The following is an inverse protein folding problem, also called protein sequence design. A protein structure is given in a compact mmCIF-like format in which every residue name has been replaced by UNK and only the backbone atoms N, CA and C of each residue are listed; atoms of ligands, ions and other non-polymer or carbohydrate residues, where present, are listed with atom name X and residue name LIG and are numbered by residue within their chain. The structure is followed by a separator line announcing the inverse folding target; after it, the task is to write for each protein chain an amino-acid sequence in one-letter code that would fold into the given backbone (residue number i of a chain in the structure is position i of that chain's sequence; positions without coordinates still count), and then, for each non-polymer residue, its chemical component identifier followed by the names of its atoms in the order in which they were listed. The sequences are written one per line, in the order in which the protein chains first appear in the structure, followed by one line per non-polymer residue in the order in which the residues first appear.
data_IF_046008184520
#
_entry.id   IF_046008184520
#
_cell.length_a   1.000
_cell.length_b   1.000
_cell.length_c   1.000
_cell.angle_alpha   90.00
_cell.angle_beta   90.00
_cell.angle_gamma   90.00
#
_symmetry.space_group_name_H-M   'P 1'
#
loop_
_entity.id
_entity.type
_entity.pdbx_description
1 polymer ?
#
# COMPACT_ATOMS: atom_id res chain seq x y z
N UNK A 1 3.51 -23.88 21.76
CA UNK A 1 3.25 -22.45 21.34
C UNK A 1 4.60 -22.59 20.26
N UNK A 2 5.71 -22.80 20.91
CA UNK A 2 7.13 -22.63 19.89
C UNK A 2 7.00 -22.89 18.54
N UNK A 3 6.22 -23.83 18.41
CA UNK A 3 6.26 -25.04 17.26
C UNK A 3 5.77 -24.20 16.12
N UNK A 4 4.18 -23.77 16.30
CA UNK A 4 2.77 -23.07 15.72
C UNK A 4 3.57 -21.71 15.10
N UNK A 5 4.31 -21.03 15.87
CA UNK A 5 4.80 -19.95 14.98
C UNK A 5 6.38 -19.84 14.10
N UNK A 6 6.89 -21.21 14.03
CA UNK A 6 7.97 -21.62 13.10
C UNK A 6 7.41 -21.85 11.83
N UNK A 7 6.22 -22.66 12.06
CA UNK A 7 5.30 -23.01 10.99
C UNK A 7 4.71 -21.78 9.98
N UNK A 8 4.09 -21.01 10.67
CA UNK A 8 4.09 -19.40 10.06
C UNK A 8 4.95 -19.27 9.01
N UNK A 9 5.80 -18.68 10.16
CA UNK A 9 7.48 -18.51 9.08
C UNK A 9 7.47 -19.40 8.22
N UNK A 10 7.63 -20.67 8.14
CA UNK A 10 8.24 -21.17 6.95
C UNK A 10 6.92 -21.67 5.94
N UNK A 11 5.60 -21.71 6.06
CA UNK A 11 4.28 -21.27 5.34
C UNK A 11 4.81 -19.75 4.76
N UNK A 12 5.12 -18.38 4.80
CA UNK A 12 5.86 -17.28 4.31
C UNK A 12 6.67 -17.17 3.25
N UNK A 13 7.45 -18.76 3.56
CA UNK A 13 8.84 -18.23 2.69
C UNK A 13 8.40 -19.25 1.35
N UNK A 14 7.98 -19.89 1.59
CA UNK A 14 7.59 -20.82 0.20
C UNK A 14 6.80 -20.39 -1.06
N UNK A 15 6.02 -19.12 -0.84
CA UNK A 15 6.13 -18.63 -1.99
C UNK A 15 6.32 -17.21 -2.66
N UNK A 16 7.79 -17.52 -2.51
CA UNK A 16 8.64 -16.35 -3.11
C UNK A 16 9.22 -16.73 -4.41
N UNK A 17 8.50 -17.83 -4.82
CA UNK A 17 9.00 -18.54 -6.42
C UNK A 17 8.07 -18.48 -7.24
N UNK A 18 7.09 -17.24 -7.12
CA UNK A 18 6.19 -16.97 -8.76
C UNK A 18 7.44 -16.85 -9.83
N UNK A 19 7.72 -17.90 -10.57
CA UNK A 19 8.25 -17.63 -12.01
C UNK A 19 6.93 -16.70 -12.96
N UNK A 20 6.85 -15.62 -13.40
CA UNK A 20 6.84 -15.10 -14.40
C UNK A 20 5.74 -15.64 -15.70
N UNK A 21 4.72 -16.50 -14.73
CA UNK A 21 3.42 -16.85 -16.01
C UNK A 21 2.24 -16.39 -15.58
N UNK A 22 2.02 -15.06 -16.04
CA UNK A 22 1.27 -14.06 -15.63
C UNK A 22 -0.44 -15.39 -16.11
N UNK A 23 -0.70 -16.42 -16.08
CA UNK A 23 -1.96 -16.96 -16.19
C UNK A 23 -3.49 -16.40 -15.15
N UNK A 24 -4.17 -15.82 -15.79
CA UNK A 24 -5.55 -15.38 -15.25
C UNK A 24 -6.34 -16.63 -15.33
N UNK A 25 -6.50 -17.79 -14.36
CA UNK A 25 -7.64 -18.47 -14.37
C UNK A 25 -8.86 -17.98 -13.98
N UNK A 26 -10.39 -17.93 -15.07
CA UNK A 26 -11.25 -17.48 -14.91
C UNK A 26 -12.43 -18.60 -15.16
N UNK A 27 -12.91 -18.87 -13.92
CA UNK A 27 -13.75 -20.21 -13.74
C UNK A 27 -15.01 -19.90 -14.67
N UNK A 28 -15.68 -20.72 -15.17
CA UNK A 28 -17.02 -20.72 -15.93
C UNK A 28 -17.32 -19.47 -17.00
N UNK A 29 -16.44 -17.97 -17.45
CA UNK A 29 -16.90 -17.24 -17.90
C UNK A 29 -18.50 -16.98 -18.11
N UNK A 30 -19.24 -16.26 -18.46
CA UNK A 30 -20.35 -15.79 -19.17
C UNK A 30 -19.97 -15.49 -20.07
N UNK A 31 -18.56 -14.68 -20.72
CA UNK A 31 -18.62 -14.17 -21.70
C UNK A 31 -17.28 -13.57 -22.26
N UNK A 32 -16.15 -14.26 -22.95
CA UNK A 32 -14.88 -13.58 -23.31
C UNK A 32 -15.23 -13.16 -24.68
N UNK A 33 -14.59 -12.10 -25.22
CA UNK A 33 -14.58 -11.41 -26.26
C UNK A 33 -13.12 -10.91 -26.14
N UNK A 34 -12.15 -11.54 -27.85
CA UNK A 34 -11.12 -11.32 -27.67
C UNK A 34 -11.28 -10.22 -29.17
N UNK A 35 -10.47 -9.45 -29.38
CA UNK A 35 -10.23 -8.21 -30.41
C UNK A 35 -8.82 -8.65 -30.58
N UNK A 36 -8.55 -8.54 -32.08
CA UNK A 36 -7.33 -8.64 -32.25
C UNK A 36 -7.59 -7.73 -33.62
N UNK A 37 -6.22 -6.58 -33.58
CA UNK A 37 -5.84 -6.04 -34.28
C UNK A 37 -4.79 -5.84 -35.06
N UNK A 38 -4.03 -4.74 -36.22
CA UNK A 38 -3.00 -4.98 -36.18
C UNK A 38 -1.89 -4.07 -35.10
N UNK A 39 -2.62 -3.72 -34.27
CA UNK A 39 -1.53 -2.74 -33.20
C UNK A 39 -2.13 -2.89 -32.14
N UNK A 40 -3.30 -3.76 -31.94
CA UNK A 40 -4.47 -3.29 -30.33
C UNK A 40 -4.89 -4.83 -30.15
N UNK A 41 -4.62 -5.56 -29.43
CA UNK A 41 -5.26 -6.96 -28.73
C UNK A 41 -6.11 -6.71 -27.38
N UNK A 42 -7.37 -6.76 -27.51
CA UNK A 42 -8.40 -6.45 -26.46
C UNK A 42 -8.30 -8.07 -26.08
N UNK A 43 -8.40 -8.67 -24.55
CA UNK A 43 -9.46 -9.62 -24.35
C UNK A 43 -10.22 -8.91 -22.96
N UNK A 44 -11.83 -9.19 -23.07
CA UNK A 44 -12.49 -8.78 -22.15
C UNK A 44 -13.33 -9.95 -21.48
N UNK A 45 -13.70 -10.20 -20.28
CA UNK A 45 -14.26 -11.56 -20.02
C UNK A 45 -14.71 -11.09 -18.95
N UNK A 46 -16.37 -11.34 -18.93
CA UNK A 46 -17.82 -10.94 -18.32
C UNK A 46 -18.37 -11.59 -17.82
N UNK A 47 -18.43 -11.83 -16.61
CA UNK A 47 -19.53 -12.51 -15.38
C UNK A 47 -18.12 -13.83 -14.70
N UNK A 48 -18.26 -14.80 -14.02
CA UNK A 48 -17.31 -15.85 -13.54
C UNK A 48 -18.49 -16.64 -12.63
N UNK A 49 -18.13 -18.16 -12.72
CA UNK A 49 -18.48 -18.74 -11.16
C UNK A 49 -19.18 -17.77 -9.97
N UNK A 50 -20.14 -17.63 -9.25
CA UNK A 50 -20.53 -17.02 -8.24
C UNK A 50 -20.28 -15.35 -8.15
N UNK A 51 -20.13 -14.79 -9.81
CA UNK A 51 -20.26 -13.22 -9.89
C UNK A 51 -20.49 -12.63 -11.00
N UNK A 52 -21.22 -12.93 -11.44
CA UNK A 52 -22.03 -12.21 -12.74
C UNK A 52 -21.77 -10.47 -13.17
N UNK A 53 -21.06 -9.71 -11.78
CA UNK A 53 -20.65 -8.95 -12.51
C UNK A 53 -19.59 -8.24 -12.63
N UNK A 54 -18.43 -9.89 -12.50
CA UNK A 54 -16.85 -9.90 -12.53
C UNK A 54 -16.74 -9.33 -14.09
N UNK A 55 -15.56 -8.10 -14.36
CA UNK A 55 -14.83 -7.68 -15.70
C UNK A 55 -13.63 -8.11 -15.80
N UNK A 56 -13.11 -8.74 -16.67
CA UNK A 56 -11.51 -8.17 -16.61
C UNK A 56 -11.33 -7.83 -17.95
N UNK A 57 -10.29 -6.80 -18.06
CA UNK A 57 -10.28 -6.24 -19.20
C UNK A 57 -8.76 -6.35 -19.54
N UNK A 58 -7.88 -6.53 -20.59
CA UNK A 58 -6.18 -6.53 -20.88
C UNK A 58 -6.33 -5.90 -22.15
N UNK A 59 -5.86 -5.09 -22.36
CA UNK A 59 -5.35 -4.43 -23.57
C UNK A 59 -3.93 -4.45 -23.58
N UNK A 60 -3.33 -4.75 -24.74
CA UNK A 60 -2.06 -4.85 -25.66
C UNK A 60 -2.16 -4.34 -26.76
N UNK A 61 -0.77 -3.27 -26.41
CA UNK A 61 -0.59 -2.41 -27.59
C UNK A 61 0.79 -2.58 -27.90
N UNK A 62 0.73 -2.41 -29.32
CA UNK A 62 2.00 -2.53 -29.84
C UNK A 62 2.17 -1.00 -30.75
N UNK A 63 3.10 -0.59 -30.30
CA UNK A 63 3.54 0.72 -30.92
C UNK A 63 5.65 0.68 -31.19
N UNK A 64 5.68 1.13 -32.62
CA UNK A 64 6.96 0.82 -33.04
C UNK A 64 7.93 -0.29 -32.26
N UNK A 65 7.21 -1.43 -32.18
CA UNK A 65 7.31 -2.82 -31.86
C UNK A 65 7.71 -3.24 -30.58
N UNK A 66 7.22 -2.06 -29.77
CA UNK A 66 7.44 -2.35 -28.17
C UNK A 66 5.92 -2.53 -27.86
N UNK A 67 5.65 -3.46 -26.99
CA UNK A 67 4.35 -3.77 -26.30
C UNK A 67 4.32 -3.18 -25.10
N UNK A 68 2.98 -2.15 -25.04
CA UNK A 68 2.48 -1.74 -23.76
C UNK A 68 1.07 -2.38 -23.21
N UNK A 69 1.43 -3.16 -22.16
CA UNK A 69 0.15 -3.99 -21.35
C UNK A 69 -0.81 -2.70 -20.44
N UNK A 70 -1.93 -2.70 -20.90
CA UNK A 70 -2.88 -1.92 -19.94
C UNK A 70 -3.82 -3.67 -19.28
N UNK A 71 -3.78 -3.49 -17.94
CA UNK A 71 -4.49 -4.38 -17.60
C UNK A 71 -5.50 -3.43 -16.67
N UNK A 72 -6.62 -3.71 -16.84
CA UNK A 72 -7.84 -3.24 -15.63
C UNK A 72 -8.64 -4.27 -15.36
N UNK A 73 -8.49 -4.24 -13.88
CA UNK A 73 -9.53 -5.05 -13.11
C UNK A 73 -10.53 -3.82 -12.43
N UNK A 74 -11.63 -3.95 -13.09
CA UNK A 74 -12.98 -2.92 -12.61
C UNK A 74 -13.17 -2.68 -11.11
N UNK A 75 -12.58 -3.92 -10.27
CA UNK A 75 -12.60 -3.91 -9.22
C UNK A 75 -11.80 -2.38 -7.94
N UNK A 76 -11.66 -1.65 -8.49
CA UNK A 76 -11.27 0.08 -7.84
C UNK A 76 -12.60 0.11 -6.60
N UNK A 77 -13.74 -0.71 -6.50
CA UNK A 77 -14.55 -0.53 -5.35
C UNK A 77 -13.98 -1.13 -4.56
N UNK A 78 -13.56 -0.17 -3.55
CA UNK A 78 -13.33 -0.34 -2.06
C UNK A 78 -14.92 -0.66 -1.11
N UNK A 79 -14.76 -2.37 -1.34
CA UNK A 79 -15.51 -3.38 -0.68
C UNK A 79 -15.11 -2.95 0.88
N UNK A 80 -15.78 -1.85 1.54
CA UNK A 80 -15.60 -2.09 2.97
C UNK A 80 -15.38 -3.08 3.76
N UNK A 81 -14.27 -3.99 4.18
CA UNK A 81 -14.39 -4.95 5.12
C UNK A 81 -14.72 -4.97 6.20
N UNK A 82 -16.05 -5.97 6.29
CA UNK A 82 -16.87 -5.57 7.66
C UNK A 82 -15.96 -5.96 8.61
N UNK A 83 -15.91 -5.07 9.39
CA UNK A 83 -15.30 -5.44 10.79
C UNK A 83 -15.48 -6.81 11.66
N UNK A 84 -14.80 -7.56 11.60
CA UNK A 84 -15.12 -8.89 12.05
C UNK A 84 -14.06 -8.78 13.39
N UNK A 85 -15.41 -8.78 14.08
CA UNK A 85 -15.15 -8.77 15.85
C UNK A 85 -14.84 -10.73 16.17
N UNK A 86 -13.58 -10.77 16.18
CA UNK A 86 -13.38 -12.05 16.15
C UNK A 86 -13.22 -12.23 18.06
N UNK A 87 -14.63 -12.33 18.33
CA UNK A 87 -14.98 -12.68 19.70
C UNK A 87 -15.30 -13.71 20.33
N UNK A 88 -14.07 -13.96 21.17
CA UNK A 88 -14.17 -15.57 22.10
C UNK A 88 -14.92 -14.90 23.68
N UNK A 89 -16.20 -15.07 23.57
CA UNK A 89 -16.30 -14.93 24.95
C UNK A 89 -15.63 -15.31 26.35
N UNK A 90 -14.73 -15.22 26.78
CA UNK A 90 -14.41 -15.61 28.14
C UNK A 90 -14.12 -14.57 28.60
N UNK A 91 -14.44 -14.81 30.07
CA UNK A 91 -14.37 -13.37 31.11
C UNK A 91 -12.98 -12.96 31.30
N UNK A 92 -13.26 -11.24 30.68
CA UNK A 92 -11.90 -10.62 30.11
C UNK A 92 -11.67 -9.99 31.17
N UNK A 93 -11.69 -10.29 32.35
CA UNK A 93 -11.09 -9.37 33.52
C UNK A 93 -9.63 -9.57 33.85
N UNK A 94 -9.09 -11.13 33.95
CA UNK A 94 -7.98 -11.72 34.17
C UNK A 94 -7.21 -12.04 33.01
N UNK A 95 -7.33 -11.91 31.71
CA UNK A 95 -6.67 -11.95 30.53
C UNK A 95 -5.68 -11.12 30.37
N UNK A 96 -3.96 -11.11 30.59
CA UNK A 96 -2.84 -10.09 30.46
C UNK A 96 -2.96 -9.83 28.85
N UNK A 97 -3.83 -10.92 27.86
CA UNK A 97 -3.05 -10.71 26.52
C UNK A 97 -4.38 -10.49 25.85
N UNK A 98 -4.29 -9.81 24.67
CA UNK A 98 -5.70 -9.27 24.06
C UNK A 98 -4.87 -9.41 22.28
N UNK A 99 -5.80 -9.95 21.40
CA UNK A 99 -5.38 -9.80 19.99
C UNK A 99 -6.22 -8.75 19.65
N UNK A 100 -5.80 -7.93 18.86
CA UNK A 100 -7.05 -7.25 18.04
C UNK A 100 -6.49 -6.73 16.25
N UNK A 101 -7.31 -5.64 15.52
CA UNK A 101 -6.83 -5.44 14.14
C UNK A 101 -6.81 -3.78 14.35
N UNK A 102 -5.88 -3.13 13.65
CA UNK A 102 -5.50 -1.47 13.14
C UNK A 102 -5.59 -1.32 11.64
N UNK A 103 -6.91 -0.79 11.59
CA UNK A 103 -6.75 0.23 10.13
C UNK A 103 -6.38 1.60 10.26
N UNK A 104 -5.61 2.39 9.86
CA UNK A 104 -4.96 3.50 9.24
C UNK A 104 -5.17 4.24 8.05
N UNK A 105 -5.45 5.26 8.09
CA UNK A 105 -5.99 6.25 6.81
C UNK A 105 -4.79 7.75 7.21
N UNK A 106 -4.03 7.99 6.23
CA UNK A 106 -3.18 8.79 6.39
C UNK A 106 -2.85 9.92 5.25
N UNK A 107 -2.30 11.07 5.33
CA UNK A 107 -1.17 11.65 4.75
C UNK A 107 -0.22 11.49 4.51
N UNK A 108 0.11 11.30 3.57
CA UNK A 108 1.72 11.33 3.49
C UNK A 108 2.01 13.02 2.92
N UNK A 109 3.12 13.15 3.87
CA UNK A 109 3.39 15.12 3.65
C UNK A 109 5.07 14.44 3.79
N UNK A 110 5.81 14.45 2.11
CA UNK A 110 7.46 13.66 2.01
C UNK A 110 7.86 15.14 2.74
N UNK A 111 9.07 14.80 3.85
CA UNK A 111 10.10 15.71 4.20
C UNK A 111 11.41 15.12 3.36
N UNK A 112 12.56 16.13 3.49
CA UNK A 112 13.63 16.54 3.30
C UNK A 112 14.37 15.98 1.88
N UNK A 113 12.97 16.53 0.92
CA UNK A 113 12.48 16.34 -0.36
C UNK A 113 13.70 16.80 -1.34
N UNK A 114 14.26 16.11 -2.33
CA UNK A 114 14.60 17.08 -3.64
C UNK A 114 14.00 18.50 -4.04
N UNK A 115 15.11 19.50 -4.20
CA UNK A 115 14.33 20.45 -4.86
C UNK A 115 13.27 20.41 -5.85
N UNK A 116 13.72 19.40 -7.30
CA UNK A 116 12.82 19.18 -8.06
C UNK A 116 11.68 18.58 -8.11
N UNK A 117 11.39 18.52 -6.71
CA UNK A 117 10.51 17.66 -6.29
C UNK A 117 9.27 18.25 -5.42
N UNK A 118 7.93 18.92 -6.30
CA UNK A 118 6.96 18.87 -5.20
C UNK A 118 5.79 18.15 -4.53
N UNK A 119 5.54 17.44 -3.66
CA UNK A 119 4.75 16.77 -3.60
C UNK A 119 2.90 17.45 -3.30
N UNK A 120 2.10 16.97 -3.88
CA UNK A 120 0.72 17.31 -3.86
C UNK A 120 -0.02 16.80 -2.85
N UNK A 121 -0.66 17.48 -1.64
CA UNK A 121 -1.33 17.06 -0.36
C UNK A 121 -2.58 15.78 -0.51
N UNK A 122 -2.83 15.30 -1.96
CA UNK A 122 -3.68 14.45 -2.40
C UNK A 122 -2.07 13.08 -2.46
N UNK A 123 -1.50 12.99 -1.57
CA UNK A 123 -0.49 11.78 -1.17
C UNK A 123 -1.26 10.87 0.11
N UNK A 124 -1.38 10.00 0.11
CA UNK A 124 -2.38 9.19 1.11
C UNK A 124 -1.54 7.79 1.23
N UNK A 125 -1.57 6.95 2.52
CA UNK A 125 -1.75 5.98 3.17
C UNK A 125 -2.74 5.21 3.90
N UNK A 126 -2.58 3.91 3.25
CA UNK A 126 -3.51 3.04 4.23
C UNK A 126 -2.80 1.60 4.85
N UNK A 127 -2.93 2.10 6.12
CA UNK A 127 -2.12 0.85 7.04
C UNK A 127 -3.12 -0.04 7.50
N UNK A 128 -3.31 -1.32 6.89
CA UNK A 128 -3.93 -2.11 7.20
C UNK A 128 -3.18 -3.35 8.68
N UNK A 129 -3.57 -3.32 9.67
CA UNK A 129 -2.61 -4.52 10.77
C UNK A 129 -3.63 -5.73 10.84
N UNK A 130 -3.38 -6.66 10.15
CA UNK A 130 -4.77 -8.03 10.65
C UNK A 130 -4.70 -8.59 12.05
N UNK A 131 -3.21 -8.27 12.59
CA UNK A 131 -2.82 -9.12 13.63
C UNK A 131 -2.19 -8.62 14.57
N UNK A 132 -2.64 -8.11 15.40
CA UNK A 132 -1.74 -7.69 16.52
C UNK A 132 -2.02 -8.30 18.18
N UNK A 133 -0.93 -8.20 18.78
CA UNK A 133 -0.92 -9.00 19.97
C UNK A 133 -0.48 -8.51 20.72
N UNK A 134 -1.14 -7.70 22.01
CA UNK A 134 -0.81 -6.88 23.21
C UNK A 134 -0.73 -8.06 24.12
N UNK A 135 0.16 -7.44 25.37
CA UNK A 135 0.29 -8.35 26.14
C UNK A 135 0.54 -6.92 27.69
N UNK A 136 -0.16 -7.12 28.18
CA UNK A 136 -0.17 -6.01 29.49
C UNK A 136 0.55 -6.68 30.66
N UNK A 137 1.42 -5.73 31.05
CA UNK A 137 2.60 -6.24 31.86
C UNK A 137 1.55 -6.16 33.74
N UNK A 138 0.30 -5.55 33.84
CA UNK A 138 -0.42 -5.56 34.82
C UNK A 138 -1.76 -5.44 34.58
N UNK A 139 -2.60 -6.06 35.75
CA UNK A 139 -4.02 -6.13 35.49
C UNK A 139 -4.97 -4.67 35.47
N UNK A 140 -4.22 -3.66 35.47
CA UNK A 140 -4.28 -2.88 35.58
C UNK A 140 -4.56 -2.03 34.21
N UNK A 141 -3.93 -2.92 33.23
CA UNK A 141 -3.79 -2.52 32.11
C UNK A 141 -3.25 -0.94 31.27
N UNK A 142 -2.80 -0.37 31.91
CA UNK A 142 -1.93 0.80 31.86
C UNK A 142 -1.01 1.01 31.36
N UNK A 143 -0.25 -0.02 31.12
CA UNK A 143 0.96 0.14 30.19
C UNK A 143 1.09 -1.76 29.76
N UNK A 144 1.63 -1.64 28.26
CA UNK A 144 2.06 -2.78 27.80
C UNK A 144 2.86 -3.35 26.62
N UNK A 145 2.93 -4.19 25.83
CA UNK A 145 3.74 -4.18 24.54
C UNK A 145 3.34 -4.85 23.67
N UNK A 146 3.07 -4.09 22.33
CA UNK A 146 2.35 -4.80 21.10
C UNK A 146 3.10 -4.78 20.40
N UNK A 147 2.63 -6.46 19.24
CA UNK A 147 3.41 -6.82 18.45
C UNK A 147 2.48 -6.74 16.78
N UNK A 148 2.47 -6.12 15.69
CA UNK A 148 1.12 -5.83 14.58
C UNK A 148 2.58 -6.70 13.42
N UNK A 149 1.80 -7.49 12.78
CA UNK A 149 1.81 -7.81 11.65
C UNK A 149 0.75 -6.69 10.61
N UNK A 150 0.73 -6.60 9.37
CA UNK A 150 0.62 -5.29 8.16
C UNK A 150 1.16 -5.49 7.33
N UNK A 151 -0.09 -4.44 6.44
CA UNK A 151 -0.08 -4.22 5.02
C UNK A 151 0.11 -2.90 5.17
N UNK A 152 1.21 -2.34 4.16
CA UNK A 152 0.83 -0.36 4.23
C UNK A 152 0.97 -0.13 2.78
N UNK A 153 0.37 0.82 1.95
CA UNK A 153 -0.05 1.26 0.84
C UNK A 153 0.30 2.65 0.86
N UNK A 154 1.41 3.11 0.28
CA UNK A 154 1.98 4.49 0.68
C UNK A 154 1.53 4.94 -1.02
N UNK A 155 1.35 6.52 -1.31
CA UNK A 155 0.94 7.12 -2.77
C UNK A 155 1.45 7.99 -2.56
N UNK A 156 2.81 8.50 -3.30
CA UNK A 156 3.33 10.05 -3.49
C UNK A 156 2.90 10.73 -4.34
N UNK A 157 2.52 11.53 -4.45
CA UNK A 157 1.61 12.19 -5.57
C UNK A 157 2.24 13.58 -5.80
N UNK A 158 2.37 13.70 -6.94
CA UNK A 158 3.48 14.73 -8.12
C UNK A 158 2.40 16.14 -8.17
N UNK A 159 2.92 17.22 -7.67
CA UNK A 159 2.16 18.59 -8.32
C UNK A 159 1.97 18.43 -9.13
N UNK A 160 0.90 19.09 -9.97
CA UNK A 160 0.86 19.09 -11.36
C UNK A 160 2.17 19.67 -12.36
N UNK A 161 2.57 19.84 -12.30
CA UNK A 161 3.62 20.34 -13.28
C UNK A 161 4.75 19.22 -14.25
N UNK A 162 4.78 18.51 -13.06
CA UNK A 162 5.62 17.63 -13.01
C UNK A 162 5.47 15.80 -13.15
N UNK A 163 6.22 15.35 -13.76
CA UNK A 163 5.74 13.66 -13.93
C UNK A 163 7.14 12.62 -13.39
N UNK A 164 6.71 11.97 -12.78
CA UNK A 164 7.79 10.83 -12.46
C UNK A 164 8.02 10.06 -13.16
N UNK A 165 9.41 9.80 -14.11
CA UNK A 165 9.89 8.74 -15.07
C UNK A 165 11.26 8.00 -14.46
N UNK A 166 11.51 7.29 -15.32
CA UNK A 166 12.68 6.47 -15.27
C UNK A 166 13.63 6.75 -15.87
N UNK A 167 14.74 7.05 -15.32
CA UNK A 167 15.53 7.83 -16.84
C UNK A 167 16.36 6.08 -16.93
N UNK A 168 17.25 6.32 -17.82
CA UNK A 168 18.16 5.16 -18.33
C UNK A 168 18.54 3.70 -17.43
N UNK A 169 19.06 4.58 -16.15
CA UNK A 169 19.58 3.81 -15.19
C UNK A 169 18.59 3.46 -14.40
N UNK A 170 17.14 2.73 -14.71
CA UNK A 170 16.19 2.71 -14.25
C UNK A 170 15.87 3.28 -12.54
N UNK A 171 16.40 4.29 -12.67
CA UNK A 171 15.62 5.35 -11.14
C UNK A 171 14.99 6.32 -11.74
N UNK A 172 14.17 6.74 -10.58
CA UNK A 172 13.24 7.95 -10.51
C UNK A 172 13.73 8.99 -10.74
N UNK A 173 13.05 9.51 -11.53
CA UNK A 173 13.40 11.33 -11.89
C UNK A 173 12.21 11.88 -12.31
N UNK A 174 12.23 13.09 -12.67
CA UNK A 174 11.37 14.04 -12.82
C UNK A 174 11.47 15.07 -14.09
N UNK A 175 10.53 14.82 -15.18
CA UNK A 175 10.01 15.59 -16.28
C UNK A 175 9.46 16.62 -16.61
N UNK A 176 9.25 17.45 -17.28
CA UNK A 176 7.95 18.13 -17.51
C UNK A 176 7.02 17.31 -18.00
N UNK A 177 5.62 16.99 -18.24
CA UNK A 177 4.73 16.56 -19.24
C UNK A 177 4.91 17.43 -20.28
N UNK A 178 4.50 16.52 -21.76
CA UNK A 178 4.55 16.68 -22.80
C UNK A 178 3.76 18.10 -22.92
N UNK A 179 4.14 18.46 -24.35
CA UNK A 179 3.43 20.19 -24.54
C UNK A 179 1.86 19.84 -24.77
N UNK A 180 1.07 20.81 -24.74
CA UNK A 180 -0.33 20.69 -25.34
C UNK A 180 -1.26 19.46 -24.43
N UNK A 181 -0.93 19.02 -23.47
CA UNK A 181 -1.48 17.84 -22.66
C UNK A 181 -2.06 18.39 -21.60
N UNK A 182 -3.22 18.20 -20.84
CA UNK A 182 -3.93 17.99 -19.90
C UNK A 182 -3.60 17.11 -18.70
N UNK A 183 -3.28 17.65 -18.02
CA UNK A 183 -2.36 17.28 -17.01
C UNK A 183 -3.17 16.62 -16.27
N UNK A 184 -3.50 15.01 -15.49
CA UNK A 184 -3.88 14.75 -14.77
C UNK A 184 -3.67 14.11 -13.12
N UNK A 185 -2.46 13.56 -12.90
CA UNK A 185 -1.68 13.17 -11.60
C UNK A 185 -0.54 12.13 -12.67
N UNK A 186 0.76 12.29 -11.54
CA UNK A 186 1.73 11.66 -11.34
C UNK A 186 1.88 11.12 -10.10
N UNK A 187 2.55 9.90 -9.61
CA UNK A 187 2.78 9.14 -8.03
C UNK A 187 3.22 8.40 -8.41
N UNK A 188 3.67 8.01 -7.11
CA UNK A 188 4.54 6.63 -7.14
C UNK A 188 3.97 6.10 -5.79
N UNK A 189 3.83 5.00 -6.27
CA UNK A 189 3.20 3.74 -5.15
C UNK A 189 4.17 3.06 -4.52
N UNK A 190 4.53 2.43 -3.23
CA UNK A 190 5.06 1.48 -2.48
C UNK A 190 4.27 1.18 -1.68
N UNK A 191 4.38 -0.56 -1.57
CA UNK A 191 3.44 -1.81 -1.05
C UNK A 191 4.43 -2.46 -0.51
N UNK A 192 4.03 -2.43 1.17
CA UNK A 192 5.38 -3.26 2.38
C UNK A 192 4.35 -3.52 2.94
N UNK A 193 4.83 -5.19 3.66
CA UNK A 193 4.85 -6.36 4.33
C UNK A 193 5.36 -4.92 5.78
N UNK A 194 4.54 -4.86 6.79
CA UNK A 194 5.02 -4.17 8.62
C UNK A 194 4.96 -5.06 9.21
N UNK A 195 6.18 -5.20 10.07
CA UNK A 195 6.30 -5.60 11.41
C UNK A 195 6.27 -4.82 12.34
N UNK A 196 5.48 -4.29 13.47
CA UNK A 196 5.75 -3.04 14.26
C UNK A 196 5.79 -3.57 15.82
N UNK A 197 6.65 -3.22 16.51
CA UNK A 197 6.50 -3.50 18.30
C UNK A 197 6.80 -1.98 19.29
N UNK A 198 5.23 -1.95 19.78
CA UNK A 198 5.38 -0.95 20.24
C UNK A 198 5.00 -0.79 22.14
N UNK A 199 5.21 -0.09 22.59
CA UNK A 199 5.31 0.49 24.51
C UNK A 199 3.67 1.66 24.41
N UNK A 200 2.71 0.46 25.23
CA UNK A 200 1.61 1.66 25.08
C UNK A 200 2.02 1.91 26.80
N UNK A 201 0.70 3.18 27.11
CA UNK A 201 0.70 3.63 28.02
C UNK A 201 -0.63 3.93 28.07
N UNK A 202 -1.08 3.83 29.26
CA UNK A 202 -2.56 4.36 29.43
C UNK A 202 -2.92 5.31 30.54
N UNK A 203 -3.00 6.36 30.15
CA UNK A 203 -2.96 7.70 31.53
C UNK A 203 -4.55 7.27 32.22
N UNK A 204 -5.01 7.30 31.34
CA UNK A 204 -6.54 7.63 31.93
C UNK A 204 -7.69 6.83 31.41
N UNK A 205 -8.66 6.78 31.65
CA UNK A 205 -10.02 6.16 30.24
C UNK A 205 -9.76 6.47 29.29
N UNK A 206 -9.48 8.04 28.95
CA UNK A 206 -9.63 8.98 27.76
C UNK A 206 -8.42 9.18 27.33
N UNK A 207 -7.57 8.93 27.83
CA UNK A 207 -6.06 9.37 27.33
C UNK A 207 -4.84 8.29 27.24
N UNK A 208 -4.28 7.90 25.98
CA UNK A 208 -3.46 7.16 26.22
C UNK A 208 -2.32 7.12 25.05
N UNK A 209 -1.39 6.69 24.90
CA UNK A 209 -0.16 6.60 23.92
C UNK A 209 0.57 5.37 23.54
N UNK A 210 1.19 5.22 22.80
CA UNK A 210 2.23 3.99 22.27
C UNK A 210 3.05 4.80 21.15
N UNK A 211 4.26 4.22 21.33
CA UNK A 211 5.49 4.39 20.42
C UNK A 211 6.49 3.42 20.43
N UNK A 212 6.63 3.63 19.00
CA UNK A 212 7.80 1.91 18.55
C UNK A 212 8.37 2.55 17.36
N UNK A 213 8.78 1.06 16.74
CA UNK A 213 9.60 1.03 15.12
C UNK A 213 8.40 0.35 14.52
N UNK A 214 8.68 0.20 13.44
CA UNK A 214 7.81 -0.10 12.25
C UNK A 214 9.03 -0.43 11.23
N UNK A 215 9.33 -2.03 11.10
CA UNK A 215 9.98 -2.44 10.16
C UNK A 215 9.28 -2.57 8.44
N UNK A 216 9.49 -2.34 7.47
CA UNK A 216 9.01 -2.31 6.66
C UNK A 216 9.77 -3.00 5.75
N UNK A 217 9.59 -3.83 4.87
CA UNK A 217 9.65 -4.80 3.67
C UNK A 217 9.04 -4.34 2.41
N UNK A 218 9.47 -3.35 2.28
CA UNK A 218 8.85 -2.53 0.64
C UNK A 218 8.60 -3.95 -0.56
N UNK A 219 7.78 -4.77 -0.55
CA UNK A 219 7.73 -5.69 -1.57
C UNK A 219 7.50 -5.34 -3.35
N UNK A 220 6.73 -4.04 -3.27
CA UNK A 220 6.28 -3.51 -4.55
C UNK A 220 6.34 -1.71 -4.78
N UNK A 221 6.90 -1.65 -6.09
CA UNK A 221 6.80 0.08 -6.48
C UNK A 221 6.58 0.62 -7.65
N UNK A 222 5.41 1.26 -7.54
CA UNK A 222 5.32 1.81 -9.13
C UNK A 222 5.32 2.73 -9.31
N UNK A 223 5.71 3.93 -10.41
CA UNK A 223 5.41 4.67 -11.08
C UNK A 223 4.04 4.66 -11.75
N UNK A 224 3.06 5.71 -11.45
CA UNK A 224 1.72 5.80 -12.55
C UNK A 224 1.80 7.22 -12.81
N UNK A 225 1.53 7.72 -14.30
CA UNK A 225 1.28 9.33 -14.73
C UNK A 225 -0.11 9.33 -15.75
N UNK A 226 -0.78 9.76 -15.31
CA UNK A 226 -2.27 10.21 -16.19
C UNK A 226 -2.52 11.55 -16.62
N UNK A 227 -1.89 11.86 -17.90
CA UNK A 227 -2.89 12.82 -18.80
C UNK A 227 -3.85 12.16 -19.68
N UNK A 228 -3.85 14.07 -20.38
CA UNK A 228 -5.10 13.44 -21.47
C UNK A 228 -4.26 14.26 -22.83
N UNK A 229 -4.48 13.31 -24.09
CA UNK A 229 -3.48 14.22 -25.25
C UNK A 229 -4.45 13.69 -26.43
N UNK A 230 -4.64 14.93 -27.24
CA UNK A 230 -5.69 15.15 -28.52
C UNK A 230 -7.23 14.46 -27.98
N UNK A 231 -7.16 14.65 -26.80
CA UNK A 231 -8.44 14.12 -26.21
C UNK A 231 -8.65 12.74 -25.80
N UNK A 232 -7.65 11.99 -25.52
CA UNK A 232 -7.46 10.40 -25.34
C UNK A 232 -6.73 10.56 -24.09
N UNK A 233 -7.59 9.67 -22.99
CA UNK A 233 -6.84 9.47 -21.87
C UNK A 233 -5.48 8.11 -21.65
N UNK A 234 -4.66 8.72 -22.02
CA UNK A 234 -2.94 8.33 -21.68
C UNK A 234 -2.96 8.09 -20.54
N UNK A 235 -2.43 7.08 -20.23
CA UNK A 235 -1.87 6.15 -18.08
C UNK A 235 -0.88 5.36 -19.14
N UNK A 236 0.47 6.08 -18.01
CA UNK A 236 1.37 5.18 -18.11
C UNK A 236 1.83 4.41 -16.70
N UNK A 237 2.35 3.50 -16.86
CA UNK A 237 2.76 2.46 -15.55
C UNK A 237 4.07 1.83 -15.64
N UNK A 238 4.87 2.05 -15.19
CA UNK A 238 6.33 1.27 -14.93
C UNK A 238 6.24 0.57 -13.29
N UNK A 239 6.80 -0.07 -13.57
CA UNK A 239 6.54 -0.84 -12.28
C UNK A 239 8.51 -1.20 -11.96
N UNK A 240 8.56 -1.40 -10.42
CA UNK A 240 10.09 -1.53 -9.64
C UNK A 240 10.67 0.11 -9.89
N UNK A 241 9.55 1.38 -8.98
CA UNK A 241 10.20 2.22 -9.25
C UNK A 241 11.32 2.78 -8.03
N UNK A 242 12.31 1.44 -8.08
CA UNK A 242 13.72 1.95 -7.11
C UNK A 242 13.54 2.19 -5.88
N UNK A 243 12.99 1.56 -4.85
CA UNK A 243 12.08 1.65 -3.67
C UNK A 243 13.38 1.07 -2.91
N UNK A 244 13.94 1.27 -1.94
CA UNK A 244 14.75 0.50 -0.65
C UNK A 244 13.80 -0.33 -0.77
N UNK A 245 14.53 -1.64 -0.26
CA UNK A 245 13.67 -2.83 0.00
C UNK A 245 13.33 -3.17 1.62
N UNK A 246 14.30 -2.70 2.46
CA UNK A 246 14.29 -2.67 3.65
C UNK A 246 13.75 -1.36 4.15
N UNK A 247 13.04 -0.27 5.55
CA UNK A 247 13.55 0.72 5.78
C UNK A 247 12.78 0.26 6.89
N UNK A 248 12.65 1.36 8.19
CA UNK A 248 11.89 1.74 8.82
C UNK A 248 11.35 2.74 9.94
N UNK A 249 10.56 2.75 10.18
CA UNK A 249 9.73 4.63 10.87
C UNK A 249 9.40 4.10 11.91
N UNK A 250 9.74 5.33 12.61
CA UNK A 250 9.06 5.67 14.13
C UNK A 250 7.82 5.69 13.99
N UNK A 251 7.17 5.44 14.92
CA UNK A 251 5.81 5.33 15.16
C UNK A 251 5.26 6.04 16.41
N UNK A 252 4.64 6.86 16.17
CA UNK A 252 3.83 7.74 17.58
C UNK A 252 2.10 7.54 17.16
N UNK A 253 1.63 6.87 18.56
CA UNK A 253 0.20 6.85 18.37
C UNK A 253 -0.69 7.83 19.67
N UNK A 254 -1.41 8.36 19.66
CA UNK A 254 -2.15 8.87 20.82
C UNK A 254 -3.91 8.66 20.67
N UNK A 255 -4.27 8.09 21.74
CA UNK A 255 -5.69 8.16 21.47
C UNK A 255 -6.27 8.91 23.12
N UNK A 256 -7.40 9.79 22.30
CA UNK A 256 -7.21 11.00 22.95
C UNK A 256 -9.61 10.97 22.89
N UNK A 257 -10.14 10.35 24.53
CA UNK A 257 -11.66 10.33 24.12
C UNK A 257 -12.07 9.05 23.14
N UNK A 258 -10.92 8.10 22.52
CA UNK A 258 -11.71 6.93 21.36
C UNK A 258 -11.85 7.45 20.12
N UNK A 259 -10.88 8.51 20.07
CA UNK A 259 -9.90 9.19 18.73
C UNK A 259 -8.28 8.67 18.32
N UNK A 260 -8.18 7.96 18.09
CA UNK A 260 -6.94 7.17 17.73
C UNK A 260 -6.31 8.02 16.49
N UNK A 261 -4.78 8.72 16.83
CA UNK A 261 -4.00 9.59 15.94
C UNK A 261 -2.84 8.96 15.45
N UNK A 262 -2.32 8.71 14.76
CA UNK A 262 -0.78 8.49 14.59
C UNK A 262 0.06 9.51 13.43
N UNK A 263 1.09 9.36 13.81
CA UNK A 263 2.47 9.90 12.97
C UNK A 263 3.27 8.94 13.10
N UNK A 264 3.65 9.26 11.77
CA UNK A 264 4.49 7.28 11.11
C UNK A 264 5.80 8.51 10.25
N UNK A 265 7.04 8.00 11.07
CA UNK A 265 8.41 8.96 10.56
C UNK A 265 9.14 8.12 9.83
N UNK A 266 9.87 8.12 8.71
CA UNK A 266 10.80 7.22 8.14
C UNK A 266 12.55 7.71 7.90
N UNK A 267 13.41 7.87 8.46
CA UNK A 267 14.77 8.41 8.79
C UNK A 267 15.39 7.96 7.18
N UNK A 268 14.76 6.51 6.98
CA UNK A 268 15.24 6.59 5.41
C UNK A 268 14.77 7.35 4.18
N UNK A 269 15.12 6.83 3.00
CA UNK A 269 14.93 7.67 1.90
C UNK A 269 13.74 6.16 1.39
N UNK A 270 13.03 6.87 1.12
CA UNK A 270 12.11 6.11 0.61
C UNK A 270 12.81 5.09 -0.93
N UNK A 271 13.51 5.95 -1.84
CA UNK A 271 14.03 5.49 -3.12
C UNK A 271 15.58 4.84 -2.72
N UNK A 272 16.28 4.50 -3.35
CA UNK A 272 17.37 3.66 -3.79
C UNK A 272 17.91 5.19 -4.20
N UNK A 273 19.62 5.42 -3.37
CA UNK A 273 20.22 6.64 -3.38
C UNK A 273 21.00 7.25 -5.07
N UNK A 274 20.49 6.25 -6.48
CA UNK A 274 20.66 7.87 -7.19
C UNK A 274 19.53 8.00 -7.84
N UNK A 275 18.62 8.38 -7.36
CA UNK A 275 17.23 8.90 -8.20
C UNK A 275 17.09 10.37 -6.99
N UNK A 276 15.43 10.99 -7.29
CA UNK A 276 15.14 11.50 -6.28
C UNK A 276 15.36 11.26 -5.01
N UNK A 277 15.52 12.35 -4.38
CA UNK A 277 15.53 11.45 -2.39
C UNK A 277 14.42 12.27 -1.60
N UNK A 278 13.76 11.58 -1.06
CA UNK A 278 12.91 11.99 0.11
C UNK A 278 12.71 11.01 1.00
N UNK A 279 11.98 11.95 2.25
CA UNK A 279 11.58 10.91 3.50
C UNK A 279 10.30 11.18 3.50
N UNK A 280 9.27 9.44 4.12
CA UNK A 280 8.15 9.04 4.79
C UNK A 280 8.30 9.89 6.02
N UNK A 281 6.79 10.59 5.80
CA UNK A 281 5.69 11.34 6.95
C UNK A 281 5.04 11.44 7.24
N UNK A 282 4.25 10.26 7.88
CA UNK A 282 2.52 10.36 7.14
C UNK A 282 1.85 10.41 8.90
N UNK A 283 0.68 11.02 8.84
CA UNK A 283 -0.06 11.25 9.74
C UNK A 283 -1.35 10.73 8.92
N UNK A 284 -2.41 10.76 10.28
CA UNK A 284 -3.94 10.28 9.97
C UNK A 284 -4.39 9.44 11.49
N UNK A 285 -5.74 8.93 11.04
CA UNK A 285 -6.59 8.24 11.89
C UNK A 285 -6.36 6.60 12.13
N UNK A 286 -6.59 6.72 13.28
CA UNK A 286 -6.75 5.06 13.52
C UNK A 286 -8.11 4.36 13.60
N UNK A 287 -8.57 3.50 13.15
CA UNK A 287 -9.29 2.72 13.71
C UNK A 287 -9.32 1.13 13.97
N UNK A 288 -9.96 1.46 15.45
CA UNK A 288 -9.57 -0.16 16.24
C UNK A 288 -10.62 -0.98 16.91
#
# INVERSE_FOLDING_TARGET
MKSIFFALLLAFSMQANAADNDTLVVNKPNKVTVVVGDSVQKILIEGREGDENYVYRNTIQSTNGKFTRHEADDKDSWDIIPSVKVGSKKNKEDELDELSMRLAFGINAPVNVDERVDFSAGSWEVWWTPFSYQHFFNKKKNNSIEFGLGLDWRNYRMKKDLMFVKNADGMVDVTPYPDGVKRNFSRIKVFSLTADVLYCLKFSKNFGMALGPVLNFNTYSSLKTKYEEDGKKVSVIEKKAGHRPVTFDLLGMIDICGFNFYVKYSPNDVLKDNGIKFKALSFGILLD
#
